data_IF_647803317019
#
_entry.id   IF_647803317019
#
_cell.length_a   1.000
_cell.length_b   1.000
_cell.length_c   1.000
_cell.angle_alpha   90.00
_cell.angle_beta   90.00
_cell.angle_gamma   90.00
#
_symmetry.space_group_name_H-M   'P 1'
#
loop_
_entity.id
_entity.type
_entity.pdbx_description
1 polymer ?
#
# COMPACT_ATOMS: atom_id res chain seq x y z
N UNK A 1 8.65 -3.17 -17.36
CA UNK A 1 7.73 -4.07 -16.78
C UNK A 1 8.29 -3.77 -14.91
N UNK A 2 7.92 -4.76 -14.14
CA UNK A 2 8.76 -5.04 -12.86
C UNK A 2 9.05 -6.68 -13.26
N UNK A 3 9.71 -7.44 -13.54
CA UNK A 3 10.25 -8.75 -13.45
C UNK A 3 9.44 -9.39 -12.73
N UNK A 4 8.98 -10.82 -12.73
CA UNK A 4 8.53 -11.73 -11.85
C UNK A 4 9.07 -11.61 -10.65
N UNK A 5 10.78 -12.19 -10.91
CA UNK A 5 11.16 -12.49 -9.21
C UNK A 5 11.45 -10.73 -8.79
N UNK A 6 11.31 -9.94 -9.18
CA UNK A 6 11.60 -8.45 -8.31
C UNK A 6 10.10 -8.58 -7.69
N UNK A 7 8.98 -8.72 -8.29
CA UNK A 7 7.83 -8.79 -7.75
C UNK A 7 7.90 -9.62 -6.56
N UNK A 8 8.64 -11.07 -6.32
CA UNK A 8 8.25 -11.72 -5.56
C UNK A 8 9.11 -11.11 -4.16
N UNK A 9 10.32 -10.71 -4.82
CA UNK A 9 11.69 -9.92 -3.34
C UNK A 9 10.79 -9.04 -2.88
N UNK A 10 9.78 -8.00 -3.47
CA UNK A 10 9.21 -7.14 -2.78
C UNK A 10 7.93 -7.23 -1.93
N UNK A 11 7.54 -8.89 -2.75
CA UNK A 11 6.49 -8.98 -1.66
C UNK A 11 7.39 -10.05 -0.05
N UNK A 12 8.46 -9.91 -0.68
CA UNK A 12 8.98 -11.24 0.52
C UNK A 12 9.57 -9.85 1.60
N UNK A 13 9.95 -9.02 0.94
CA UNK A 13 10.64 -7.91 1.95
C UNK A 13 9.33 -7.26 2.55
N UNK A 14 8.11 -6.80 1.76
CA UNK A 14 7.26 -6.16 2.13
C UNK A 14 6.23 -7.01 3.89
N UNK A 15 6.51 -8.70 3.39
CA UNK A 15 6.09 -9.84 4.62
C UNK A 15 6.98 -9.82 5.73
N UNK A 16 8.18 -9.58 5.70
CA UNK A 16 9.56 -10.09 6.64
C UNK A 16 9.90 -8.86 7.16
N UNK A 17 9.21 -7.39 6.80
CA UNK A 17 9.60 -6.25 7.54
C UNK A 17 8.37 -5.99 8.66
N UNK A 18 8.98 -6.30 9.84
CA UNK A 18 8.20 -5.76 11.34
C UNK A 18 7.82 -4.36 11.25
N UNK A 19 8.35 -3.34 10.89
CA UNK A 19 7.78 -1.94 10.27
C UNK A 19 6.15 -2.05 9.88
N UNK A 20 5.87 -3.31 9.17
CA UNK A 20 4.82 -2.89 8.15
C UNK A 20 3.98 -4.33 8.67
N UNK A 21 4.10 -4.87 9.67
CA UNK A 21 3.73 -6.39 10.04
C UNK A 21 2.03 -6.05 10.48
N UNK A 22 1.63 -4.33 10.63
CA UNK A 22 0.66 -4.46 11.45
C UNK A 22 -0.25 -3.64 10.73
N UNK A 23 0.30 -3.05 9.52
CA UNK A 23 -0.62 -2.41 8.57
C UNK A 23 -1.87 -3.14 7.52
N UNK A 24 -2.99 -3.09 7.70
CA UNK A 24 -4.18 -3.57 7.62
C UNK A 24 -3.89 -4.55 6.73
N UNK A 25 -3.31 -3.92 5.27
CA UNK A 25 -3.33 -4.31 3.99
C UNK A 25 -2.73 -5.64 3.72
N UNK A 26 -0.97 -5.35 4.60
CA UNK A 26 -0.09 -6.54 4.82
C UNK A 26 -0.40 -7.90 5.80
N UNK A 27 -1.28 -7.19 7.10
CA UNK A 27 -2.12 -8.52 7.69
C UNK A 27 -2.88 -9.31 6.80
N UNK A 28 -3.80 -8.51 6.03
CA UNK A 28 -4.45 -9.24 4.96
C UNK A 28 -3.41 -10.21 3.97
N UNK A 29 -2.65 -9.96 3.71
CA UNK A 29 -2.11 -10.51 2.39
C UNK A 29 -1.58 -11.52 3.38
N UNK A 30 -1.11 -11.87 4.75
CA UNK A 30 0.39 -12.66 5.37
C UNK A 30 -1.15 -13.70 5.35
N UNK A 31 -2.29 -13.36 5.81
CA UNK A 31 -3.66 -14.41 6.40
C UNK A 31 -3.97 -14.72 4.68
N UNK A 32 -4.33 -13.98 3.80
CA UNK A 32 -4.50 -14.77 2.60
C UNK A 32 -3.18 -15.97 2.24
N UNK A 33 -2.01 -15.63 2.36
CA UNK A 33 -0.68 -16.53 1.88
C UNK A 33 -0.97 -17.56 2.73
N UNK A 34 -1.36 -17.91 4.30
CA UNK A 34 -1.31 -18.74 5.01
C UNK A 34 -3.03 -19.81 5.02
N UNK A 35 -3.74 -18.65 4.12
CA UNK A 35 -4.82 -19.96 3.79
C UNK A 35 -4.80 -20.68 2.52
N UNK A 36 -3.77 -19.89 1.82
CA UNK A 36 -3.61 -21.20 0.42
C UNK A 36 -2.44 -21.85 0.86
N UNK A 37 -1.17 -22.28 1.61
CA UNK A 37 -0.62 -22.78 2.24
C UNK A 37 -1.23 -23.99 2.78
N UNK A 38 -2.18 -23.99 3.41
CA UNK A 38 -3.42 -24.86 3.73
C UNK A 38 -4.37 -25.22 3.50
N UNK A 39 -4.33 -24.89 1.72
CA UNK A 39 -5.44 -25.21 0.90
C UNK A 39 -4.76 -26.40 -0.08
N UNK A 40 -3.48 -26.19 -0.21
CA UNK A 40 -2.21 -26.78 -1.10
C UNK A 40 -1.67 -28.44 -0.52
N UNK A 41 -2.03 -28.47 1.33
CA UNK A 41 -1.21 -29.44 1.81
C UNK A 41 -1.72 -30.99 1.03
N UNK A 42 -1.08 -31.51 0.83
CA UNK A 42 -1.60 -32.95 -0.17
C UNK A 42 -2.11 -33.99 1.46
N UNK A 43 -3.12 -33.99 1.80
CA UNK A 43 -3.75 -34.57 2.77
C UNK A 43 -5.03 -34.46 2.81
N UNK A 44 -5.86 -35.69 1.79
CA UNK A 44 -7.24 -36.20 2.16
C UNK A 44 -8.01 -35.24 2.13
N UNK A 45 -8.75 -35.49 0.32
CA UNK A 45 -9.72 -35.25 -0.21
C UNK A 45 -10.77 -35.85 0.74
N UNK A 46 -11.85 -35.48 1.78
CA UNK A 46 -13.14 -35.77 1.66
C UNK A 46 -13.81 -34.74 1.67
N UNK A 47 -14.43 -34.13 0.60
CA UNK A 47 -15.40 -33.18 0.25
C UNK A 47 -16.69 -33.17 0.58
N UNK A 48 -16.77 -32.70 2.63
CA UNK A 48 -17.92 -32.56 3.24
C UNK A 48 -18.81 -31.51 1.91
N UNK A 49 -19.95 -32.08 1.57
CA UNK A 49 -20.94 -30.37 1.12
C UNK A 49 -21.50 -29.82 2.04
N UNK A 50 -20.65 -28.91 2.45
CA UNK A 50 -21.59 -28.20 3.86
C UNK A 50 -20.94 -26.53 3.89
N UNK A 51 -20.52 -26.17 3.22
CA UNK A 51 -20.65 -24.50 3.25
C UNK A 51 -20.62 -23.82 2.00
N UNK A 52 -21.94 -23.12 2.35
CA UNK A 52 -22.58 -22.16 1.78
C UNK A 52 -21.41 -21.84 0.28
N UNK A 53 -21.96 -22.31 -1.01
CA UNK A 53 -21.29 -21.93 -2.16
C UNK A 53 -21.39 -20.70 -2.41
N UNK A 54 -20.02 -19.37 -1.86
CA UNK A 54 -19.97 -17.92 -2.32
C UNK A 54 -19.71 -18.32 -3.45
N UNK A 55 -20.18 -17.75 -4.41
CA UNK A 55 -19.94 -17.56 -5.58
C UNK A 55 -18.41 -17.32 -6.23
N UNK A 56 -18.00 -17.62 -6.70
CA UNK A 56 -16.82 -17.69 -7.36
C UNK A 56 -16.64 -16.12 -7.69
N UNK A 57 -15.61 -15.40 -6.88
CA UNK A 57 -16.02 -14.17 -7.84
C UNK A 57 -15.52 -13.99 -9.16
N UNK A 58 -16.07 -12.89 -9.99
CA UNK A 58 -15.51 -12.71 -11.58
C UNK A 58 -14.21 -11.58 -11.40
N UNK A 59 -13.81 -11.54 -12.32
CA UNK A 59 -12.54 -10.81 -12.98
C UNK A 59 -12.46 -9.26 -12.45
N UNK A 60 -13.56 -8.66 -13.14
CA UNK A 60 -14.36 -7.87 -12.69
C UNK A 60 -14.48 -7.48 -11.23
N UNK A 61 -14.98 -8.35 -10.40
CA UNK A 61 -14.75 -7.88 -9.19
C UNK A 61 -13.84 -8.00 -8.42
N UNK A 62 -12.85 -8.48 -8.80
CA UNK A 62 -11.64 -8.45 -7.87
C UNK A 62 -10.84 -6.98 -8.41
N UNK A 63 -10.79 -6.99 -9.59
CA UNK A 63 -10.40 -5.81 -10.56
C UNK A 63 -11.05 -4.59 -9.97
N UNK A 64 -12.02 -4.14 -9.62
CA UNK A 64 -13.44 -3.17 -8.97
C UNK A 64 -12.72 -2.73 -7.41
N UNK A 65 -12.09 -4.19 -6.89
CA UNK A 65 -11.53 -4.14 -5.24
C UNK A 65 -10.62 -3.46 -5.45
N UNK A 66 -9.62 -4.30 -6.59
CA UNK A 66 -7.92 -3.23 -6.40
C UNK A 66 -8.42 -1.45 -6.50
N UNK A 67 -9.05 -0.98 -7.21
CA UNK A 67 -9.24 -0.07 -8.12
C UNK A 67 -9.94 0.76 -7.22
N UNK A 68 -10.89 0.16 -5.92
CA UNK A 68 -11.44 0.79 -4.84
C UNK A 68 -10.51 1.14 -4.05
N UNK A 69 -9.56 0.22 -3.38
CA UNK A 69 -8.38 0.46 -2.66
C UNK A 69 -7.67 1.18 -2.60
N UNK A 70 -7.34 1.19 -4.02
CA UNK A 70 -6.12 1.82 -3.91
C UNK A 70 -6.85 3.67 -4.62
N UNK A 71 -7.66 4.29 -4.58
CA UNK A 71 -8.56 5.26 -4.21
C UNK A 71 -8.57 5.85 -3.15
N UNK A 72 -8.89 4.47 -2.10
CA UNK A 72 -9.26 4.76 -0.71
C UNK A 72 -7.59 5.11 -0.03
N UNK A 73 -6.47 3.95 -0.66
CA UNK A 73 -5.11 4.60 -0.19
C UNK A 73 -4.71 6.24 -0.79
N UNK A 74 -5.19 6.54 -1.62
CA UNK A 74 -4.61 7.71 -2.20
C UNK A 74 -5.13 8.94 -1.24
N UNK A 75 -6.76 8.48 -1.46
CA UNK A 75 -7.45 9.44 -0.55
C UNK A 75 -6.55 9.83 0.82
N UNK A 76 -6.30 8.74 1.73
CA UNK A 76 -5.74 8.60 2.89
C UNK A 76 -4.54 9.06 3.28
N UNK A 77 -3.80 9.12 1.99
CA UNK A 77 -2.30 9.58 2.34
C UNK A 77 -2.15 11.19 1.62
N UNK A 78 -3.39 11.96 0.85
CA UNK A 78 -3.39 13.09 0.51
C UNK A 78 -4.00 13.93 1.73
N UNK A 79 -4.97 13.05 2.42
CA UNK A 79 -5.19 13.69 3.43
C UNK A 79 -3.66 13.88 4.64
N UNK A 80 -3.74 12.60 5.22
CA UNK A 80 -1.93 12.87 6.14
C UNK A 80 -1.04 14.43 5.60
N UNK A 81 -0.97 13.91 3.87
CA UNK A 81 0.25 15.13 3.32
C UNK A 81 -0.19 16.81 3.38
N UNK A 82 -1.43 16.73 3.31
CA UNK A 82 -2.15 18.21 3.91
C UNK A 82 -2.33 18.71 5.37
N UNK A 83 -2.13 17.43 6.52
CA UNK A 83 -2.26 17.55 7.79
C UNK A 83 -0.88 17.79 8.30
N UNK A 84 0.49 17.36 7.22
CA UNK A 84 1.23 17.50 7.83
C UNK A 84 2.05 19.04 7.44
N UNK A 85 1.53 19.56 5.83
CA UNK A 85 1.78 20.90 5.20
C UNK A 85 1.20 21.60 6.51
N UNK A 86 -0.48 21.51 6.90
CA UNK A 86 -0.78 22.76 7.92
C UNK A 86 -0.22 22.46 9.00
N UNK A 87 0.18 21.46 9.99
CA UNK A 87 1.11 21.59 10.99
C UNK A 87 2.63 22.12 10.94
N UNK A 88 3.77 22.00 9.35
CA UNK A 88 4.51 22.23 9.38
C UNK A 88 4.37 24.10 8.93
N UNK A 89 3.58 24.57 8.92
CA UNK A 89 3.08 25.99 8.22
C UNK A 89 2.56 26.70 9.69
N UNK A 90 2.21 25.84 10.94
CA UNK A 90 1.42 26.60 12.20
C UNK A 90 2.97 26.41 13.17
N UNK A 91 3.84 25.67 12.87
CA UNK A 91 5.28 25.20 13.43
C UNK A 91 5.98 26.32 13.36
N UNK A 92 6.11 26.69 11.95
CA UNK A 92 7.15 27.97 11.49
C UNK A 92 6.49 28.88 11.94
N UNK A 93 5.11 29.30 11.80
CA UNK A 93 4.88 30.65 12.18
C UNK A 93 5.16 30.79 13.61
N UNK A 94 5.07 29.93 14.97
CA UNK A 94 5.61 29.94 16.01
C UNK A 94 7.16 30.21 16.12
N UNK A 95 8.12 29.69 15.14
CA UNK A 95 9.68 30.12 15.05
C UNK A 95 9.58 31.09 14.74
N UNK A 96 8.98 32.13 13.49
CA UNK A 96 8.55 33.55 13.34
C UNK A 96 8.66 34.26 14.34
N UNK A 97 7.24 33.70 15.85
CA UNK A 97 7.45 34.98 16.47
C UNK A 97 8.27 34.64 17.97
N UNK A 98 8.95 33.62 17.80
CA UNK A 98 9.83 33.28 18.76
C UNK A 98 9.21 32.82 20.05
N UNK A 99 8.51 31.64 19.59
CA UNK A 99 7.10 30.95 20.63
C UNK A 99 7.97 29.94 20.59
N UNK A 100 8.83 29.18 19.89
CA UNK A 100 8.98 28.11 19.61
C UNK A 100 10.84 28.83 19.24
N UNK A 101 12.02 27.85 20.01
CA UNK A 101 13.15 28.43 19.38
C UNK A 101 13.85 27.04 18.70
N UNK A 102 13.33 26.47 17.81
CA UNK A 102 13.29 25.46 16.88
C UNK A 102 14.54 26.45 15.46
N UNK A 103 14.78 25.17 14.78
CA UNK A 103 15.48 26.59 14.06
C UNK A 103 14.78 25.83 12.31
N UNK A 104 14.81 26.88 11.76
CA UNK A 104 13.48 26.22 10.33
C UNK A 104 14.54 24.74 9.47
N UNK A 105 15.51 25.12 9.94
CA UNK A 105 16.30 23.93 9.02
C UNK A 105 15.53 22.30 10.05
N UNK A 106 15.92 22.51 11.23
CA UNK A 106 15.15 21.69 12.17
C UNK A 106 14.11 20.89 11.85
N UNK A 107 13.20 22.20 12.03
CA UNK A 107 11.56 22.06 11.32
C UNK A 107 11.86 20.98 9.63
N UNK A 108 12.78 21.73 8.94
CA UNK A 108 12.03 20.99 8.02
C UNK A 108 12.69 19.35 7.99
N UNK A 109 13.64 19.11 8.57
CA UNK A 109 14.60 17.51 9.06
C UNK A 109 13.49 17.23 9.47
N UNK A 110 12.55 17.54 10.68
CA UNK A 110 11.42 16.69 10.80
C UNK A 110 10.43 16.19 10.04
N UNK A 111 9.71 17.54 9.24
CA UNK A 111 8.81 17.11 8.37
C UNK A 111 9.20 16.06 7.35
N UNK A 112 10.82 16.07 6.73
CA UNK A 112 10.89 15.27 5.68
C UNK A 112 11.47 13.54 6.34
N UNK A 113 11.70 13.62 7.67
CA UNK A 113 11.52 12.27 8.41
C UNK A 113 9.88 11.70 8.15
N UNK A 114 9.28 12.72 8.73
CA UNK A 114 7.42 12.34 8.58
C UNK A 114 6.98 11.17 7.47
N UNK A 115 7.57 12.78 6.47
CA UNK A 115 7.04 12.19 5.24
C UNK A 115 7.85 10.84 4.60
N UNK A 116 9.22 10.73 4.21
CA UNK A 116 9.60 9.31 3.99
C UNK A 116 9.18 8.58 5.12
N UNK A 117 8.62 8.71 6.35
CA UNK A 117 8.11 7.53 6.74
C UNK A 117 6.89 7.06 6.54
N UNK A 118 5.47 8.09 6.16
CA UNK A 118 4.57 8.05 5.93
C UNK A 118 4.16 7.28 4.22
N UNK A 119 5.46 7.78 3.48
CA UNK A 119 5.61 7.34 2.08
C UNK A 119 6.35 6.30 2.00
N UNK A 120 7.21 5.45 2.90
CA UNK A 120 7.43 4.17 3.28
C UNK A 120 5.80 2.97 3.50
N UNK A 121 5.32 3.55 4.43
CA UNK A 121 4.01 2.73 4.61
C UNK A 121 2.74 2.57 3.78
N UNK A 122 2.77 3.97 2.63
CA UNK A 122 2.52 4.24 1.65
C UNK A 122 2.68 2.90 0.99
N UNK A 123 3.91 2.58 0.54
CA UNK A 123 4.10 2.00 -0.25
C UNK A 123 4.21 0.29 -0.10
N UNK A 124 4.30 0.23 1.02
CA UNK A 124 3.80 -0.81 1.81
C UNK A 124 2.26 -1.21 1.36
N UNK A 125 1.25 -0.20 1.92
CA UNK A 125 0.21 -0.38 1.64
C UNK A 125 -0.86 -1.15 0.42
N UNK A 126 0.05 0.34 -0.54
CA UNK A 126 -0.43 -0.24 -2.09
C UNK A 126 0.11 -1.56 -2.49
N UNK A 127 1.70 -1.90 -2.45
CA UNK A 127 2.23 -2.83 -2.88
C UNK A 127 1.71 -4.51 -2.19
N UNK A 128 1.11 -4.20 -1.05
CA UNK A 128 0.17 -5.50 -0.41
C UNK A 128 -0.86 -5.44 -0.71
N UNK A 129 -1.71 -4.41 -0.73
CA UNK A 129 -3.19 -4.86 -2.05
C UNK A 129 -3.07 -5.01 -3.25
N UNK A 130 -1.96 -4.63 -4.14
CA UNK A 130 -1.58 -5.27 -5.56
C UNK A 130 -1.37 -6.58 -5.37
N UNK A 131 -0.20 -7.07 -4.57
CA UNK A 131 0.22 -8.28 -4.40
C UNK A 131 -1.17 -9.43 -3.71
N UNK A 132 -2.33 -9.05 -3.17
CA UNK A 132 -3.43 -10.10 -2.78
C UNK A 132 -4.20 -9.88 -3.74
N UNK A 133 -4.42 -8.97 -4.83
CA UNK A 133 -5.23 -9.08 -5.88
C UNK A 133 -4.66 -9.75 -7.04
N UNK A 134 -3.03 -9.74 -7.24
CA UNK A 134 -2.22 -10.64 -7.89
C UNK A 134 -2.72 -12.22 -7.81
N UNK A 135 -2.38 -12.49 -6.45
CA UNK A 135 -2.88 -13.62 -5.81
C UNK A 135 -4.28 -14.09 -5.73
N UNK A 136 -5.25 -13.54 -5.77
CA UNK A 136 -6.59 -13.92 -5.92
C UNK A 136 -6.91 -13.88 -7.41
N UNK A 137 -6.63 -13.48 -8.36
CA UNK A 137 -7.07 -13.26 -9.84
C UNK A 137 -6.35 -14.89 -10.08
N UNK A 138 -4.65 -15.02 -9.84
CA UNK A 138 -3.97 -15.92 -10.47
C UNK A 138 -4.92 -17.66 -9.68
N UNK A 139 -5.05 -17.31 -8.72
CA UNK A 139 -5.71 -18.45 -7.94
C UNK A 139 -7.44 -18.73 -8.79
N UNK A 140 -7.90 -18.58 -9.59
CA UNK A 140 -9.17 -18.11 -10.29
C UNK A 140 -8.84 -18.47 -11.73
N UNK A 141 -7.55 -18.40 -12.12
CA UNK A 141 -6.75 -18.63 -13.55
C UNK A 141 -7.29 -17.71 -14.26
N UNK A 142 -7.30 -16.02 -13.79
CA UNK A 142 -7.81 -14.86 -14.12
C UNK A 142 -6.61 -14.09 -14.92
N UNK A 143 -6.32 -13.36 -15.73
CA UNK A 143 -5.09 -12.25 -16.24
C UNK A 143 -5.16 -11.30 -14.80
N UNK A 144 -3.65 -11.43 -14.88
CA UNK A 144 -2.68 -10.06 -13.68
C UNK A 144 -2.56 -8.70 -14.23
N UNK A 145 -2.86 -8.51 -15.47
CA UNK A 145 -2.77 -7.41 -16.11
C UNK A 145 -2.89 -6.11 -15.20
N UNK A 146 -4.28 -5.94 -14.37
CA UNK A 146 -4.63 -5.25 -13.89
C UNK A 146 -3.50 -4.56 -12.67
N UNK A 147 -2.84 -5.88 -12.21
CA UNK A 147 -1.62 -5.82 -10.88
C UNK A 147 -0.75 -4.82 -11.35
N UNK A 148 0.01 -5.13 -12.50
CA UNK A 148 0.85 -4.35 -13.22
C UNK A 148 0.32 -3.08 -13.70
N UNK A 149 -0.92 -2.99 -14.35
CA UNK A 149 -1.30 -1.35 -14.73
C UNK A 149 -1.04 -0.61 -13.22
N UNK A 150 -2.04 -1.11 -12.27
CA UNK A 150 -1.74 -0.63 -10.78
C UNK A 150 -0.24 -0.28 -10.18
N UNK A 151 0.60 -1.15 -10.65
CA UNK A 151 2.03 -0.88 -9.58
C UNK A 151 2.56 0.55 -10.66
N UNK A 152 2.46 0.46 -12.05
CA UNK A 152 2.83 1.28 -12.92
C UNK A 152 2.32 2.69 -12.04
N UNK A 153 0.59 2.98 -12.69
CA UNK A 153 -0.21 3.71 -12.68
C UNK A 153 0.56 4.56 -11.18
N UNK A 154 0.66 3.58 -9.75
CA UNK A 154 1.35 3.86 -8.68
C UNK A 154 2.38 5.18 -8.27
N UNK A 155 3.53 4.17 -9.40
CA UNK A 155 4.80 4.47 -9.08
C UNK A 155 4.80 6.35 -10.29
N UNK A 156 3.53 6.10 -11.14
CA UNK A 156 3.49 7.24 -11.89
C UNK A 156 3.14 8.57 -10.88
N UNK A 157 1.99 8.20 -10.65
CA UNK A 157 1.33 9.05 -9.99
C UNK A 157 2.04 9.77 -8.26
N UNK A 158 2.70 9.05 -8.05
CA UNK A 158 3.59 9.27 -6.92
C UNK A 158 4.93 9.87 -7.58
N UNK A 159 5.60 9.86 -8.84
CA UNK A 159 6.77 10.39 -9.34
C UNK A 159 5.96 12.32 -9.61
N UNK A 160 4.61 11.98 -10.31
CA UNK A 160 4.14 13.14 -10.91
C UNK A 160 3.76 14.39 -9.38
N UNK A 161 2.71 13.82 -8.35
CA UNK A 161 2.63 14.60 -7.19
C UNK A 161 4.18 15.07 -6.39
N UNK A 162 5.25 14.31 -6.42
CA UNK A 162 6.65 14.89 -5.60
C UNK A 162 6.77 16.38 -6.98
N UNK A 163 6.92 15.91 -8.28
CA UNK A 163 6.93 17.16 -9.23
C UNK A 163 6.04 18.39 -8.62
N UNK A 164 4.74 17.92 -8.14
CA UNK A 164 3.87 19.20 -8.07
C UNK A 164 4.32 19.83 -6.81
N UNK A 165 4.40 18.88 -5.89
CA UNK A 165 4.84 19.80 -4.49
C UNK A 165 6.10 20.16 -4.97
N UNK A 166 6.99 19.90 -5.38
CA UNK A 166 8.69 20.72 -5.70
C UNK A 166 8.26 21.77 -6.36
N UNK A 167 7.57 21.83 -6.80
CA UNK A 167 6.75 23.71 -8.11
C UNK A 167 6.29 24.04 -6.91
N UNK A 168 5.88 23.80 -5.78
CA UNK A 168 4.96 24.62 -4.57
C UNK A 168 5.77 25.38 -3.83
N UNK A 169 7.04 25.18 -4.07
CA UNK A 169 8.26 25.20 -2.97
C UNK A 169 8.93 26.56 -3.63
#
# INVERSE_FOLDING_TARGET
>A
MMDAKDKAEQKKELLSNERFGNLPEVVELKEQMAQQEKKNSPGGQDFDAGETAASVPSQGELEARLVQKMQSLQGEYNGKINSYIAAAKKEYEKIESGQITMSKKALAQKYIGLVEGMEAECDARVYAAIARAENELTSYGYSTDIADKARETYRQTKKQQRSQLLSKL
#
